data_IF_066703345281
#
_entry.id   IF_066703345281
#
_cell.length_a   1.000
_cell.length_b   1.000
_cell.length_c   1.000
_cell.angle_alpha   90.00
_cell.angle_beta   90.00
_cell.angle_gamma   90.00
#
_symmetry.space_group_name_H-M   'P 1'
#
loop_
_entity.id
_entity.type
_entity.pdbx_description
1 polymer ?
#
# COMPACT_ATOMS: atom_id res chain seq x y z
N UNK A 1 -34.26 -20.04 -4.20
CA UNK A 1 -32.60 -19.41 -4.02
C UNK A 1 -32.41 -17.75 -4.05
N UNK A 2 -31.34 -17.11 -3.60
CA UNK A 2 -31.22 -16.21 -3.95
C UNK A 2 -30.45 -16.39 -5.15
N UNK A 3 -30.31 -15.11 -5.55
CA UNK A 3 -29.32 -14.76 -7.06
C UNK A 3 -27.88 -14.84 -6.89
N UNK A 4 -27.04 -14.91 -7.55
CA UNK A 4 -25.45 -14.64 -7.03
C UNK A 4 -25.05 -13.31 -6.71
N UNK A 5 -25.80 -12.15 -7.40
CA UNK A 5 -25.57 -10.97 -7.09
C UNK A 5 -26.58 -10.35 -5.41
N UNK A 6 -27.20 -10.98 -5.42
CA UNK A 6 -28.19 -11.00 -3.76
C UNK A 6 -27.16 -11.39 -2.86
N UNK A 7 -26.58 -12.55 -3.47
CA UNK A 7 -25.31 -13.51 -2.32
C UNK A 7 -24.31 -12.18 -2.10
N UNK A 8 -24.15 -11.71 -3.39
CA UNK A 8 -22.80 -10.55 -3.29
C UNK A 8 -23.15 -9.42 -2.73
N UNK A 9 -24.41 -8.66 -2.56
CA UNK A 9 -24.83 -7.88 -1.62
C UNK A 9 -25.06 -8.24 -0.50
N UNK A 10 -25.04 -9.61 -0.18
CA UNK A 10 -25.08 -9.83 1.33
C UNK A 10 -24.01 -9.72 2.42
N UNK A 11 -23.00 -10.35 1.08
CA UNK A 11 -21.24 -10.66 1.73
C UNK A 11 -21.09 -9.52 1.82
N UNK A 12 -21.27 -8.14 0.96
CA UNK A 12 -20.56 -6.85 0.90
C UNK A 12 -20.96 -6.07 1.95
N UNK A 13 -22.25 -6.37 2.86
CA UNK A 13 -22.88 -6.13 3.87
C UNK A 13 -22.16 -6.41 5.05
N UNK A 14 -22.02 -7.68 5.39
CA UNK A 14 -21.29 -8.22 6.10
C UNK A 14 -19.66 -8.14 5.80
N UNK A 15 -18.80 -7.79 5.04
CA UNK A 15 -17.93 -7.15 5.02
C UNK A 15 -17.76 -5.44 5.64
N UNK A 16 -18.94 -5.09 5.66
CA UNK A 16 -18.85 -3.32 6.09
C UNK A 16 -19.35 -4.11 7.97
N UNK A 17 -19.81 -5.17 8.09
CA UNK A 17 -19.92 -5.65 9.81
C UNK A 17 -18.20 -5.77 10.46
N UNK A 18 -17.56 -5.65 9.92
CA UNK A 18 -16.21 -5.97 10.30
C UNK A 18 -15.14 -4.49 10.37
N UNK A 19 -16.01 -3.36 10.61
CA UNK A 19 -15.54 -2.23 10.52
C UNK A 19 -16.09 -1.81 11.74
N UNK A 20 -16.74 -1.88 13.13
CA UNK A 20 -17.54 -1.86 13.79
C UNK A 20 -16.17 -1.12 15.20
N UNK A 21 -15.27 -1.62 15.43
CA UNK A 21 -14.57 -1.21 16.42
C UNK A 21 -12.95 -0.71 15.56
N UNK A 22 -13.27 -0.32 14.26
CA UNK A 22 -11.85 -0.21 13.92
C UNK A 22 -11.28 1.67 14.08
N UNK A 23 -12.58 2.51 13.80
CA UNK A 23 -12.14 3.61 13.69
C UNK A 23 -12.13 4.10 15.35
N UNK A 24 -12.32 3.73 16.49
CA UNK A 24 -11.60 4.10 17.55
C UNK A 24 -10.39 3.57 17.97
N UNK A 25 -9.99 2.21 16.90
CA UNK A 25 -8.60 1.31 16.94
C UNK A 25 -7.85 2.25 16.30
N UNK A 26 -7.91 3.33 14.88
CA UNK A 26 -7.60 4.46 14.50
C UNK A 26 -6.89 5.46 15.20
N UNK A 27 -8.01 6.21 15.69
CA UNK A 27 -7.93 7.39 17.00
C UNK A 27 -6.76 7.21 17.77
N UNK A 28 -6.86 6.02 18.58
CA UNK A 28 -5.82 5.49 19.40
C UNK A 28 -4.66 5.54 19.34
N UNK A 29 -4.57 5.45 17.74
CA UNK A 29 -2.86 5.26 16.76
C UNK A 29 -2.29 6.66 16.91
N UNK A 30 -3.11 7.88 16.98
CA UNK A 30 -2.71 8.84 16.76
C UNK A 30 -1.78 9.57 17.82
N UNK A 31 -1.30 10.61 17.35
CA UNK A 31 -0.41 11.01 18.39
C UNK A 31 -0.36 12.61 18.30
N UNK A 32 -0.51 13.38 19.51
CA UNK A 32 -1.07 14.98 19.23
C UNK A 32 0.43 15.46 19.35
N UNK A 33 1.05 14.84 20.14
CA UNK A 33 2.47 15.68 20.50
C UNK A 33 3.44 15.95 18.97
N UNK A 34 3.24 15.18 18.24
CA UNK A 34 3.74 14.74 16.55
C UNK A 34 2.87 14.88 15.87
N UNK A 35 1.89 15.18 16.10
CA UNK A 35 0.83 14.88 14.63
C UNK A 35 0.74 13.68 13.57
N UNK A 36 1.49 12.70 14.16
CA UNK A 36 1.59 11.43 13.16
C UNK A 36 0.73 10.15 13.84
N UNK A 37 0.92 9.38 13.50
CA UNK A 37 0.63 7.95 13.66
C UNK A 37 1.34 6.78 13.98
N UNK A 38 1.13 5.97 14.42
CA UNK A 38 1.59 5.03 15.36
C UNK A 38 1.63 3.80 14.31
N UNK A 39 2.28 2.49 14.05
CA UNK A 39 2.05 1.87 13.38
C UNK A 39 1.16 0.58 13.97
N UNK A 40 1.29 0.17 15.09
CA UNK A 40 0.14 -0.51 16.17
C UNK A 40 0.32 -0.32 17.48
N UNK A 41 -0.80 -0.87 18.25
CA UNK A 41 -1.07 -0.30 19.89
C UNK A 41 0.37 -0.34 20.62
N UNK A 42 0.83 -1.45 19.67
CA UNK A 42 2.54 -2.00 20.99
C UNK A 42 3.69 -0.53 20.63
N UNK A 43 3.25 -0.03 19.58
CA UNK A 43 4.20 1.04 19.01
C UNK A 43 4.21 1.91 19.87
N UNK A 44 3.05 2.68 20.04
CA UNK A 44 2.94 3.73 20.80
C UNK A 44 3.17 3.28 22.36
N UNK A 45 2.38 2.29 23.07
CA UNK A 45 2.39 2.06 24.18
C UNK A 45 3.76 1.56 24.96
N UNK A 46 4.72 1.00 24.22
CA UNK A 46 6.48 0.50 24.36
C UNK A 46 7.19 1.68 25.02
N UNK A 47 6.54 2.59 24.47
CA UNK A 47 7.59 3.98 24.43
C UNK A 47 9.14 3.62 23.32
N UNK A 48 9.07 3.21 22.89
CA UNK A 48 10.62 2.23 22.15
C UNK A 48 10.10 2.68 20.37
N UNK A 49 8.71 3.34 20.09
CA UNK A 49 8.86 3.26 18.84
C UNK A 49 8.29 5.05 18.57
N UNK A 50 7.96 5.68 17.66
CA UNK A 50 8.16 7.26 17.23
C UNK A 50 6.72 6.94 16.06
N UNK A 51 5.86 7.40 15.44
CA UNK A 51 5.19 7.88 14.79
C UNK A 51 6.10 8.12 13.45
N UNK A 52 5.70 7.12 12.12
CA UNK A 52 6.52 7.14 11.10
C UNK A 52 5.30 7.53 9.82
N UNK A 53 6.35 7.82 8.65
CA UNK A 53 5.87 8.42 7.48
C UNK A 53 4.43 7.43 7.20
N UNK A 54 5.39 5.93 6.95
CA UNK A 54 4.20 5.21 6.49
C UNK A 54 2.63 5.03 6.64
N UNK A 55 3.15 4.76 8.36
CA UNK A 55 1.82 4.52 9.14
C UNK A 55 1.02 5.90 9.07
N UNK A 56 1.48 6.73 9.48
CA UNK A 56 0.69 8.57 9.28
C UNK A 56 -0.03 8.65 7.82
N UNK A 57 0.62 8.15 6.60
CA UNK A 57 0.33 7.95 5.14
C UNK A 57 -1.20 7.46 5.12
N UNK A 58 -1.00 6.29 5.64
CA UNK A 58 -1.87 5.16 6.01
C UNK A 58 -3.36 5.65 6.14
N UNK A 59 -2.77 6.26 7.62
CA UNK A 59 -4.10 6.50 8.29
C UNK A 59 -4.78 8.00 7.58
N UNK A 60 -3.62 8.94 6.98
CA UNK A 60 -4.88 10.06 6.31
C UNK A 60 -5.15 9.63 4.65
N UNK A 61 -5.06 8.33 3.90
CA UNK A 61 -5.71 7.75 3.19
C UNK A 61 -6.49 6.98 3.51
N UNK A 62 -6.39 6.73 5.07
CA UNK A 62 -8.42 5.79 5.28
C UNK A 62 -8.90 7.04 5.55
N UNK A 63 -8.53 8.14 6.41
CA UNK A 63 -9.69 9.38 6.61
C UNK A 63 -10.04 9.98 5.30
N UNK A 64 -9.51 9.83 4.39
CA UNK A 64 -10.00 10.06 2.56
C UNK A 64 -11.04 10.02 2.44
N UNK A 65 -10.84 8.40 2.33
CA UNK A 65 -11.24 7.08 1.54
C UNK A 65 -12.50 6.81 2.27
N UNK A 66 -13.20 7.37 3.86
CA UNK A 66 -14.25 7.64 4.57
C UNK A 66 -14.93 8.80 4.88
N UNK A 67 -14.14 9.99 3.89
CA UNK A 67 -14.84 11.39 4.17
C UNK A 67 -14.35 11.86 5.48
N UNK A 68 -13.05 11.85 6.19
CA UNK A 68 -13.19 12.23 7.60
C UNK A 68 -12.39 13.47 6.97
N UNK A 69 -11.21 13.29 6.34
CA UNK A 69 -10.24 14.09 6.03
C UNK A 69 -10.39 15.57 5.75
N UNK A 70 -11.77 16.20 5.25
CA UNK A 70 -12.21 17.24 4.84
C UNK A 70 -12.42 17.86 5.91
N UNK A 71 -13.29 17.42 6.92
CA UNK A 71 -14.03 17.66 8.00
C UNK A 71 -13.02 17.69 9.19
N UNK A 72 -11.65 17.30 8.71
CA UNK A 72 -10.76 17.29 9.87
C UNK A 72 -10.30 18.54 10.53
N UNK A 73 -9.86 18.61 11.68
CA UNK A 73 -9.51 20.06 12.71
C UNK A 73 -8.50 20.59 11.80
N UNK A 74 -8.52 22.02 12.13
CA UNK A 74 -7.59 22.78 10.86
C UNK A 74 -5.87 22.44 12.17
N UNK A 75 -6.06 22.32 13.34
CA UNK A 75 -4.78 22.68 14.07
C UNK A 75 -4.50 21.07 13.71
N UNK A 76 -4.96 19.84 13.84
CA UNK A 76 -4.68 18.96 13.66
C UNK A 76 -4.36 18.40 12.32
N UNK A 77 -5.06 19.25 11.29
CA UNK A 77 -4.27 19.03 9.88
C UNK A 77 -2.97 19.53 9.64
N UNK A 78 -2.96 21.11 10.14
CA UNK A 78 -1.30 21.70 10.54
C UNK A 78 -0.32 20.75 11.09
N UNK A 79 -0.55 20.22 12.26
CA UNK A 79 0.46 19.66 13.14
C UNK A 79 0.88 17.97 12.17
N UNK A 80 -0.09 17.45 11.47
CA UNK A 80 0.32 16.20 9.88
C UNK A 80 1.03 16.76 9.03
N UNK A 81 0.94 18.21 8.52
CA UNK A 81 1.77 19.13 7.99
C UNK A 81 3.29 19.05 8.52
N UNK A 82 3.02 19.80 9.52
CA UNK A 82 4.92 19.82 10.54
C UNK A 82 5.21 18.42 10.78
N UNK A 83 4.66 17.82 10.46
CA UNK A 83 5.15 15.85 10.81
C UNK A 83 6.15 16.00 9.66
N UNK A 84 5.26 15.68 8.51
CA UNK A 84 6.07 15.33 6.98
C UNK A 84 7.07 16.46 6.94
N UNK A 85 6.90 17.17 7.03
CA UNK A 85 7.96 18.88 6.75
C UNK A 85 9.15 18.26 7.75
N UNK A 86 9.23 18.16 8.96
CA UNK A 86 9.93 17.85 9.76
C UNK A 86 10.58 16.72 9.44
N UNK A 87 10.22 15.47 8.87
CA UNK A 87 10.72 14.24 8.13
C UNK A 87 11.53 14.68 6.90
N UNK A 88 11.49 15.80 6.45
CA UNK A 88 12.54 16.04 4.72
C UNK A 88 14.15 17.12 5.45
N UNK A 89 14.71 16.16 5.07
CA UNK A 89 16.07 17.22 4.91
C UNK A 89 16.27 17.72 3.77
N UNK A 90 17.56 19.07 3.39
CA UNK A 90 17.76 19.72 2.63
C UNK A 90 18.14 19.02 1.19
N UNK A 91 18.21 17.87 1.15
CA UNK A 91 18.55 17.20 0.15
C UNK A 91 17.11 16.37 -0.83
N UNK A 92 16.06 16.69 0.07
CA UNK A 92 14.78 16.73 -0.47
C UNK A 92 14.02 15.51 -0.26
N UNK A 93 14.54 14.61 0.58
CA UNK A 93 14.40 13.46 0.82
C UNK A 93 13.43 13.33 2.47
N UNK A 94 12.92 12.41 2.27
CA UNK A 94 12.17 12.08 3.85
C UNK A 94 12.90 11.18 4.07
N UNK A 95 12.52 10.84 5.63
CA UNK A 95 13.65 9.98 6.14
C UNK A 95 12.78 9.90 7.96
N UNK A 96 12.36 8.48 8.32
CA UNK A 96 11.92 8.09 9.64
C UNK A 96 13.63 8.11 10.29
N UNK A 97 13.35 8.11 11.71
CA UNK A 97 13.90 8.02 12.84
C UNK A 97 15.25 6.77 13.03
N UNK A 98 14.99 5.79 12.30
CA UNK A 98 15.50 4.27 11.96
C UNK A 98 17.05 4.76 10.88
N UNK A 99 17.96 4.29 11.40
CA UNK A 99 19.06 4.44 10.79
C UNK A 99 19.03 3.82 9.70
N UNK A 100 18.75 2.59 9.40
CA UNK A 100 18.77 1.18 8.44
C UNK A 100 17.61 1.95 7.01
N UNK A 101 16.56 2.85 7.61
CA UNK A 101 15.79 3.67 6.47
C UNK A 101 16.34 3.68 5.24
N UNK A 102 17.74 4.68 5.54
CA UNK A 102 18.47 5.05 4.34
C UNK A 102 19.38 4.57 3.44
N UNK A 103 19.26 2.92 3.73
CA UNK A 103 20.12 1.81 3.20
C UNK A 103 19.07 0.93 2.66
N UNK A 104 17.53 1.46 2.68
CA UNK A 104 16.72 0.33 1.86
C UNK A 104 15.96 1.68 0.92
N UNK A 105 16.69 1.40 -0.12
CA UNK A 105 16.45 2.61 -1.33
C UNK A 105 14.44 2.24 -1.79
N UNK A 106 13.70 1.33 -1.30
CA UNK A 106 12.68 1.12 -1.46
C UNK A 106 11.86 1.81 -0.22
N UNK A 107 12.01 1.93 0.71
CA UNK A 107 11.49 2.96 1.89
C UNK A 107 12.06 4.12 0.98
N UNK A 108 12.78 4.21 0.90
CA UNK A 108 13.85 5.77 0.82
C UNK A 108 12.29 6.42 -0.27
N UNK A 109 12.44 5.97 -1.78
CA UNK A 109 11.30 6.28 -2.80
C UNK A 109 9.98 6.10 -2.30
N UNK A 110 9.70 5.14 -1.92
CA UNK A 110 8.45 5.28 -1.09
C UNK A 110 7.66 6.24 0.03
N UNK A 111 9.01 6.69 0.48
CA UNK A 111 8.56 7.81 1.55
C UNK A 111 8.42 9.35 0.76
N UNK A 112 9.18 9.17 -0.23
CA UNK A 112 8.86 10.76 -1.12
C UNK A 112 7.56 10.54 -1.74
N UNK A 113 6.95 9.28 -1.83
CA UNK A 113 5.38 9.62 -2.60
C UNK A 113 4.82 9.60 -1.55
N UNK A 114 4.52 8.97 0.02
CA UNK A 114 3.72 9.34 0.93
C UNK A 114 3.78 10.63 1.15
N UNK A 115 4.53 10.93 1.88
CA UNK A 115 5.10 12.39 2.19
C UNK A 115 4.73 13.31 0.87
N UNK A 116 4.97 13.44 -0.31
CA UNK A 116 4.45 14.53 -1.41
C UNK A 116 3.05 14.34 -1.48
N UNK A 117 2.32 13.27 -1.46
CA UNK A 117 1.31 13.13 -1.93
C UNK A 117 0.13 13.10 -0.47
N UNK A 118 0.21 12.72 0.54
CA UNK A 118 0.06 13.58 2.16
C UNK A 118 -0.10 15.11 2.09
N UNK A 119 1.08 15.56 1.96
CA UNK A 119 1.17 16.73 2.28
C UNK A 119 0.29 17.55 0.88
N UNK A 120 0.29 16.87 -0.16
CA UNK A 120 -0.65 17.51 -1.00
C UNK A 120 -2.24 17.94 -0.96
N UNK A 121 -2.63 16.74 -0.22
CA UNK A 121 -4.13 16.47 0.09
C UNK A 121 -4.06 17.13 1.56
N UNK A 122 -2.95 17.63 2.39
CA UNK A 122 -3.37 18.70 3.33
C UNK A 122 -3.20 20.14 2.88
N UNK A 123 -3.11 20.31 1.45
CA UNK A 123 -3.10 21.62 0.94
C UNK A 123 -1.78 22.37 1.40
N UNK A 124 -0.61 21.61 1.82
CA UNK A 124 0.49 21.71 1.82
C UNK A 124 1.46 21.68 0.95
N UNK A 125 3.18 21.95 0.71
CA UNK A 125 3.80 22.10 -0.04
C UNK A 125 5.33 21.23 0.88
N UNK A 126 6.05 20.27 0.22
CA UNK A 126 7.36 19.65 0.98
C UNK A 126 8.23 21.10 1.20
N UNK A 127 8.98 21.38 2.41
CA UNK A 127 9.75 22.34 2.41
C UNK A 127 11.62 22.56 1.71
N UNK A 128 11.80 21.62 1.09
CA UNK A 128 12.84 21.65 0.57
C UNK A 128 12.11 20.52 -1.03
N UNK A 129 13.24 21.52 -2.35
CA UNK A 129 12.71 20.13 -3.76
C UNK A 129 12.98 19.67 -3.45
N UNK A 130 12.37 18.00 -4.46
CA UNK A 130 12.10 16.99 -3.85
C UNK A 130 13.69 16.24 -4.61
N UNK A 131 13.99 15.10 -4.54
CA UNK A 131 15.33 14.60 -5.03
C UNK A 131 15.55 14.30 -6.49
N UNK A 132 14.41 14.16 -7.44
CA UNK A 132 14.64 14.30 -8.73
C UNK A 132 14.61 15.49 -9.61
N UNK A 133 14.02 16.66 -8.68
CA UNK A 133 14.03 18.16 -8.99
C UNK A 133 15.88 18.59 -8.36
N UNK A 134 16.22 18.10 -7.87
CA UNK A 134 17.69 17.96 -7.32
C UNK A 134 18.72 17.39 -8.07
N UNK A 135 20.21 17.97 -7.53
CA UNK A 135 21.19 16.80 -8.31
C UNK A 135 21.26 15.48 -7.06
N UNK A 136 20.09 15.22 -6.54
CA UNK A 136 20.36 14.25 -5.25
C UNK A 136 19.79 12.76 -5.65
N UNK A 137 19.34 12.85 -7.25
CA UNK A 137 18.73 11.57 -7.73
C UNK A 137 19.84 10.14 -8.09
N UNK A 138 19.30 8.83 -7.75
CA UNK A 138 20.67 7.87 -7.60
C UNK A 138 20.92 8.07 -8.69
N UNK A 139 22.31 7.43 -8.97
CA UNK A 139 23.08 7.03 -9.92
C UNK A 139 22.51 6.32 -10.48
N UNK A 140 21.91 5.60 -10.73
CA UNK A 140 21.24 4.74 -11.92
C UNK A 140 20.11 5.69 -13.03
N UNK A 141 19.77 6.98 -12.41
CA UNK A 141 18.73 7.36 -13.12
C UNK A 141 19.32 8.67 -13.57
N UNK A 142 20.96 8.72 -13.86
CA UNK A 142 21.94 9.33 -14.56
C UNK A 142 21.45 9.46 -16.40
N UNK A 143 20.94 8.48 -16.78
CA UNK A 143 21.10 8.24 -17.93
C UNK A 143 19.69 6.86 -18.34
N UNK A 144 19.55 7.37 -19.40
CA UNK A 144 18.41 6.57 -19.81
C UNK A 144 19.01 4.73 -19.87
N UNK A 145 20.35 4.90 -20.35
CA UNK A 145 21.28 3.49 -20.32
C UNK A 145 21.57 3.37 -19.54
N UNK A 146 22.16 4.54 -18.28
CA UNK A 146 22.26 3.60 -17.08
C UNK A 146 21.09 2.98 -16.32
N UNK A 147 19.85 3.76 -16.89
CA UNK A 147 18.97 3.15 -15.87
C UNK A 147 18.34 1.71 -16.66
N UNK A 148 18.51 1.51 -17.66
CA UNK A 148 18.66 -0.16 -18.11
C UNK A 148 19.04 -0.72 -17.58
N UNK A 149 20.16 -0.70 -17.84
CA UNK A 149 21.47 -1.88 -17.10
C UNK A 149 21.03 -1.56 -15.65
N UNK A 150 20.25 -0.66 -14.70
CA UNK A 150 19.70 -1.18 -13.63
C UNK A 150 18.63 -1.55 -13.38
N UNK A 151 17.46 -1.72 -14.63
CA UNK A 151 16.52 -2.63 -14.58
C UNK A 151 16.91 -4.13 -14.98
N UNK A 152 17.60 -4.40 -15.46
CA UNK A 152 18.29 -5.77 -16.13
C UNK A 152 19.24 -6.14 -14.63
N UNK A 153 19.65 -5.38 -13.94
CA UNK A 153 20.47 -6.14 -12.77
C UNK A 153 19.83 -6.17 -11.47
N UNK A 154 17.92 -6.44 -11.45
CA UNK A 154 17.42 -6.83 -10.74
C UNK A 154 16.37 -7.95 -10.90
N UNK A 155 16.99 -8.84 -9.69
CA UNK A 155 17.04 -10.50 -9.84
C UNK A 155 15.44 -10.00 -9.24
N UNK A 156 14.18 -11.40 -9.91
CA UNK A 156 12.65 -11.78 -9.64
C UNK A 156 12.76 -12.72 -9.05
N UNK A 157 13.67 -13.49 -8.20
CA UNK A 157 13.46 -14.59 -7.71
C UNK A 157 12.70 -14.71 -6.04
N UNK A 158 12.41 -13.49 -5.78
CA UNK A 158 10.97 -13.43 -4.73
C UNK A 158 10.33 -11.99 -5.94
N UNK A 159 9.40 -12.17 -6.88
CA UNK A 159 8.75 -11.53 -7.45
C UNK A 159 8.14 -10.46 -6.65
N UNK A 160 7.91 -10.43 -5.52
CA UNK A 160 7.68 -9.07 -4.63
C UNK A 160 8.25 -8.21 -4.43
N UNK A 161 9.79 -8.55 -3.60
CA UNK A 161 10.32 -7.72 -3.46
C UNK A 161 11.45 -6.98 -4.77
N UNK A 162 11.64 -7.84 -6.06
CA UNK A 162 11.80 -7.87 -7.56
C UNK A 162 11.51 -6.25 -8.08
N UNK A 163 9.67 -6.80 -8.18
CA UNK A 163 9.36 -5.98 -8.38
C UNK A 163 9.03 -4.79 -7.79
N UNK A 164 8.87 -4.76 -6.64
CA UNK A 164 8.92 -3.18 -5.68
C UNK A 164 10.53 -2.61 -5.87
N UNK A 165 11.49 -2.93 -6.20
CA UNK A 165 12.10 -2.39 -6.63
C UNK A 165 12.25 -1.68 -7.45
N UNK A 166 11.94 -2.62 -9.11
CA UNK A 166 11.91 -2.15 -10.47
C UNK A 166 10.77 -0.63 -10.22
N UNK A 167 9.69 -0.86 -9.21
CA UNK A 167 8.86 0.11 -9.23
C UNK A 167 9.40 1.50 -8.58
N UNK A 168 10.25 1.18 -7.45
CA UNK A 168 10.90 2.31 -6.84
C UNK A 168 11.46 3.50 -7.67
N UNK A 169 12.12 3.36 -8.92
CA UNK A 169 12.56 3.93 -10.01
C UNK A 169 10.98 5.20 -10.26
N UNK A 170 9.81 4.88 -10.26
CA UNK A 170 8.85 6.31 -10.66
C UNK A 170 8.42 7.14 -9.99
N UNK A 171 8.91 7.19 -8.32
CA UNK A 171 9.25 8.36 -7.70
C UNK A 171 10.15 9.38 -8.31
N UNK A 172 11.19 8.96 -8.88
CA UNK A 172 11.99 10.39 -9.53
C UNK A 172 11.49 9.96 -11.23
N UNK A 173 11.30 9.44 -12.01
CA UNK A 173 10.51 9.77 -13.25
C UNK A 173 9.40 10.35 -13.74
N UNK A 174 8.74 10.23 -12.12
CA UNK A 174 7.17 11.23 -12.49
C UNK A 174 7.85 12.75 -11.95
N UNK A 175 8.94 12.85 -11.41
CA UNK A 175 9.31 14.72 -11.38
C UNK A 175 10.07 15.00 -12.58
N UNK A 176 10.20 14.09 -13.33
CA UNK A 176 11.03 14.66 -15.13
C UNK A 176 9.69 15.48 -15.89
N UNK A 177 10.25 15.96 -16.51
CA UNK A 177 9.58 17.18 -17.56
C UNK A 177 9.52 15.58 -18.45
N UNK A 178 8.20 15.70 -19.69
CA UNK A 178 7.86 14.99 -20.12
C UNK A 178 8.70 14.44 -21.57
N UNK A 179 9.99 15.26 -22.15
CA UNK A 179 10.82 14.67 -23.11
C UNK A 179 11.76 13.74 -22.45
N UNK A 180 11.99 14.34 -21.25
CA UNK A 180 13.41 13.89 -20.33
C UNK A 180 12.67 12.75 -19.90
N UNK A 181 11.73 12.32 -19.89
CA UNK A 181 10.77 11.27 -18.85
C UNK A 181 10.47 9.95 -19.62
N UNK A 182 10.08 10.41 -21.82
CA UNK A 182 9.61 9.67 -22.82
C UNK A 182 10.46 8.14 -22.66
N UNK A 183 12.03 8.48 -22.40
CA UNK A 183 13.27 7.49 -22.73
C UNK A 183 13.30 6.27 -22.00
N UNK A 184 13.04 7.25 -20.56
CA UNK A 184 13.46 6.40 -19.39
C UNK A 184 11.98 5.49 -19.35
N UNK A 185 10.38 5.68 -20.05
CA UNK A 185 9.52 4.85 -19.76
C UNK A 185 9.46 4.30 -20.72
N UNK A 186 10.39 4.16 -22.46
CA UNK A 186 10.64 3.73 -23.39
C UNK A 186 11.47 2.04 -22.64
N UNK A 187 12.49 2.31 -21.39
CA UNK A 187 13.37 1.67 -21.21
C UNK A 187 12.45 0.84 -20.35
N UNK A 188 11.98 1.16 -19.47
CA UNK A 188 11.49 0.64 -18.38
C UNK A 188 9.87 -0.50 -19.01
N UNK A 189 8.96 0.31 -19.51
CA UNK A 189 8.10 -0.98 -20.40
C UNK A 189 8.69 -1.79 -21.47
N UNK A 190 9.37 -1.61 -22.19
CA UNK A 190 10.14 -2.46 -22.93
C UNK A 190 10.70 -3.59 -22.18
N UNK A 191 11.62 -3.26 -20.85
CA UNK A 191 12.06 -3.89 -20.26
C UNK A 191 10.63 -5.08 -19.30
N UNK A 192 9.89 -4.58 -18.99
CA UNK A 192 8.90 -5.31 -18.29
C UNK A 192 7.51 -6.36 -19.43
N UNK A 193 8.11 -5.73 -20.24
CA UNK A 193 6.99 -6.71 -21.47
C UNK A 193 8.06 -7.84 -22.06
N UNK A 194 9.28 -7.70 -21.97
CA UNK A 194 10.12 -9.14 -22.17
C UNK A 194 10.22 -10.00 -21.33
N UNK A 195 10.36 -9.55 -19.52
CA UNK A 195 10.44 -10.34 -18.58
C UNK A 195 8.68 -10.73 -18.38
N UNK A 196 7.53 -10.36 -18.68
CA UNK A 196 6.64 -10.68 -18.61
C UNK A 196 6.20 -12.18 -18.87
N UNK A 197 5.72 -13.20 -17.89
CA UNK A 197 5.09 -14.78 -18.58
C UNK A 197 4.11 -14.45 -19.31
N UNK A 198 4.09 -15.25 -20.56
CA UNK A 198 3.49 -15.50 -21.18
C UNK A 198 2.40 -16.19 -21.27
N UNK A 199 2.32 -17.24 -20.25
CA UNK A 199 1.04 -18.51 -19.73
C UNK A 199 0.69 -17.92 -18.87
N UNK A 200 1.08 -17.47 -17.88
CA UNK A 200 0.14 -16.86 -16.72
C UNK A 200 0.31 -15.26 -16.71
N UNK A 201 1.05 -14.55 -17.33
CA UNK A 201 0.89 -13.08 -17.31
C UNK A 201 1.14 -12.60 -16.17
N UNK A 202 1.91 -13.08 -15.26
CA UNK A 202 2.86 -12.60 -13.97
C UNK A 202 4.68 -12.15 -14.24
N UNK A 203 4.63 -11.36 -13.28
CA UNK A 203 6.65 -11.48 -13.38
C UNK A 203 6.86 -11.99 -12.35
N UNK A 204 8.11 -12.43 -12.52
CA UNK A 204 8.72 -12.85 -11.37
C UNK A 204 8.50 -14.46 -10.71
N UNK A 205 9.27 -14.86 -9.96
CA UNK A 205 9.29 -16.31 -9.25
C UNK A 205 8.58 -16.19 -7.55
N UNK A 206 8.35 -17.43 -7.36
CA UNK A 206 7.77 -17.59 -5.92
C UNK A 206 6.10 -18.24 -5.73
N UNK A 207 5.59 -18.19 -4.92
CA UNK A 207 4.26 -18.92 -5.09
C UNK A 207 3.22 -17.76 -5.48
N UNK A 208 2.12 -18.45 -6.19
CA UNK A 208 1.16 -17.65 -6.97
C UNK A 208 0.72 -16.49 -6.03
N UNK A 209 0.95 -16.21 -4.89
CA UNK A 209 0.49 -14.84 -3.87
C UNK A 209 1.71 -14.03 -4.16
N UNK A 210 3.16 -15.17 -3.73
CA UNK A 210 4.10 -13.70 -4.45
C UNK A 210 4.49 -12.96 -5.14
N UNK A 211 4.06 -14.32 -6.79
CA UNK A 211 3.89 -13.42 -8.39
C UNK A 211 2.58 -12.42 -8.44
N UNK A 212 1.64 -12.62 -7.77
CA UNK A 212 0.46 -11.59 -8.00
C UNK A 212 0.76 -10.40 -7.58
N UNK A 213 1.49 -10.38 -5.97
CA UNK A 213 2.36 -9.51 -5.18
C UNK A 213 3.15 -8.65 -6.34
N UNK A 214 4.26 -9.16 -6.55
CA UNK A 214 4.89 -7.92 -7.14
C UNK A 214 4.34 -7.86 -9.10
N UNK A 215 3.57 -8.62 -9.29
CA UNK A 215 2.62 -8.04 -10.24
C UNK A 215 1.57 -6.63 -10.14
N UNK A 216 1.63 -6.96 -8.88
CA UNK A 216 0.77 -5.47 -8.34
C UNK A 216 1.39 -4.06 -8.65
N UNK A 217 2.73 -4.35 -7.57
CA UNK A 217 4.04 -3.93 -7.59
C UNK A 217 4.15 -3.11 -9.23
N UNK A 218 4.39 -3.49 -10.06
CA UNK A 218 4.62 -3.12 -11.34
C UNK A 218 3.03 -2.75 -12.23
N UNK A 219 1.89 -3.11 -11.57
CA UNK A 219 0.38 -2.48 -11.71
C UNK A 219 1.20 -0.90 -11.57
N UNK A 220 1.17 -0.43 -10.16
CA UNK A 220 1.40 0.72 -9.73
C UNK A 220 2.58 1.40 -10.40
N UNK A 221 3.62 1.27 -11.51
CA UNK A 221 4.16 1.71 -12.15
C UNK A 221 3.04 2.17 -13.71
N UNK A 222 2.61 1.12 -13.83
CA UNK A 222 1.35 1.03 -15.41
C UNK A 222 0.58 2.41 -15.26
N UNK A 223 0.02 2.23 -13.62
CA UNK A 223 -1.16 3.11 -13.49
C UNK A 223 -0.97 5.04 -13.38
N UNK A 224 0.81 4.49 -12.51
CA UNK A 224 1.35 5.77 -12.47
C UNK A 224 1.62 6.79 -13.68
N UNK A 225 1.96 6.06 -14.77
CA UNK A 225 1.75 6.38 -16.02
C UNK A 225 0.85 6.67 -17.10
N UNK A 226 -0.26 6.33 -17.03
CA UNK A 226 -1.61 5.93 -17.93
C UNK A 226 -1.35 4.95 -18.98
N UNK A 227 -0.17 4.38 -18.90
CA UNK A 227 -0.34 2.73 -19.53
C UNK A 227 -1.15 1.46 -19.05
N UNK A 228 -1.44 1.29 -20.29
CA UNK A 228 -2.35 -0.24 -19.82
C UNK A 228 -1.99 -1.54 -19.43
N UNK A 229 -2.17 -2.61 -18.46
CA UNK A 229 -1.87 -3.44 -18.33
C UNK A 229 -1.42 -4.55 -19.57
N UNK A 230 -0.28 -5.01 -19.76
CA UNK A 230 -0.48 -6.12 -20.89
C UNK A 230 -1.19 -7.33 -20.40
N UNK A 231 -1.37 -8.39 -21.05
CA UNK A 231 -1.92 -10.00 -20.88
C UNK A 231 -2.77 -9.93 -19.71
N UNK A 232 -3.93 -8.66 -19.72
CA UNK A 232 -5.08 -8.93 -18.63
C UNK A 232 -5.73 -10.32 -18.84
N UNK A 233 -6.10 -11.32 -19.38
CA UNK A 233 -6.52 -12.45 -19.84
C UNK A 233 -5.88 -13.44 -18.92
N UNK A 234 -4.61 -13.71 -19.21
CA UNK A 234 -3.64 -14.50 -18.64
C UNK A 234 -3.44 -14.37 -17.29
N UNK A 235 -3.62 -13.38 -16.56
CA UNK A 235 -3.67 -12.38 -15.03
C UNK A 235 -4.81 -12.50 -14.44
N UNK A 236 -5.98 -12.52 -15.00
CA UNK A 236 -7.33 -12.86 -14.55
C UNK A 236 -7.31 -14.37 -14.14
N UNK A 237 -7.22 -15.37 -15.22
CA UNK A 237 -7.06 -16.59 -15.29
C UNK A 237 -6.58 -16.65 -13.64
N UNK A 238 -4.75 -16.39 -13.61
CA UNK A 238 -3.84 -16.94 -12.55
C UNK A 238 -4.28 -16.39 -11.36
N UNK A 239 -5.06 -15.23 -10.97
CA UNK A 239 -5.78 -14.57 -10.07
C UNK A 239 -7.09 -15.15 -9.58
N UNK A 240 -7.80 -16.08 -10.78
CA UNK A 240 -8.85 -16.72 -9.88
C UNK A 240 -8.25 -17.94 -9.42
N UNK A 241 -7.20 -18.63 -9.95
CA UNK A 241 -6.75 -20.01 -10.01
C UNK A 241 -6.19 -19.91 -8.33
N UNK A 242 -5.23 -18.99 -8.32
CA UNK A 242 -4.74 -17.77 -6.77
C UNK A 242 -5.68 -18.37 -5.62
N UNK A 243 -6.63 -17.49 -6.13
CA UNK A 243 -8.38 -17.32 -4.76
C UNK A 243 -8.39 -19.07 -4.66
N UNK A 244 -8.85 -19.45 -5.25
CA UNK A 244 -9.44 -21.01 -5.54
C UNK A 244 -8.30 -22.01 -5.05
N UNK A 245 -7.10 -22.09 -4.44
CA UNK A 245 -6.22 -22.83 -4.34
C UNK A 245 -5.39 -22.49 -3.44
N UNK A 246 -5.19 -21.57 -3.28
CA UNK A 246 -3.98 -20.85 -2.46
C UNK A 246 -4.46 -20.17 -1.10
N UNK A 247 -3.81 -19.98 0.26
CA UNK A 247 -4.53 -19.65 1.64
C UNK A 247 -3.46 -18.28 1.61
N UNK A 248 -4.82 -17.17 1.63
CA UNK A 248 -4.19 -16.15 1.99
C UNK A 248 -3.68 -15.79 3.67
N UNK A 249 -2.47 -15.90 3.96
CA UNK A 249 -2.47 -15.34 5.68
C UNK A 249 -1.51 -14.06 5.80
N UNK A 250 -1.95 -13.25 4.72
CA UNK A 250 -1.35 -12.00 4.70
C UNK A 250 -2.48 -11.07 4.20
N UNK A 251 -2.70 -9.72 4.92
CA UNK A 251 -3.32 -8.88 4.04
C UNK A 251 -3.12 -8.19 2.51
N UNK A 252 -1.61 -8.18 1.99
CA UNK A 252 -1.86 -7.96 1.09
C UNK A 252 -1.94 -8.80 -0.03
N UNK A 253 -1.93 -10.43 0.28
CA UNK A 253 -2.04 -11.62 -0.46
C UNK A 253 -3.96 -11.45 -1.12
N UNK A 254 -4.62 -11.17 0.21
CA UNK A 254 -6.00 -10.61 -0.12
C UNK A 254 -6.08 -9.25 -0.69
N UNK A 255 -4.91 -8.26 -0.89
CA UNK A 255 -5.90 -6.58 -1.57
C UNK A 255 -4.87 -6.83 -2.65
N UNK A 256 -3.81 -7.39 -3.08
CA UNK A 256 -3.31 -7.04 -4.45
C UNK A 256 -4.28 -7.79 -5.25
N UNK A 257 -4.08 -9.10 -5.20
CA UNK A 257 -5.39 -9.89 -6.42
C UNK A 257 -6.36 -8.77 -6.67
N UNK A 258 -7.23 -8.29 -5.70
CA UNK A 258 -8.50 -7.72 -5.59
C UNK A 258 -7.83 -6.12 -6.54
N UNK A 259 -6.97 -5.51 -6.08
CA UNK A 259 -6.69 -4.22 -7.13
C UNK A 259 -6.44 -4.46 -7.98
N UNK A 260 -5.76 -5.60 -8.67
CA UNK A 260 -5.26 -6.12 -9.70
C UNK A 260 -6.54 -6.64 -10.68
N UNK A 261 -7.68 -7.40 -9.93
CA UNK A 261 -9.05 -7.34 -10.84
C UNK A 261 -9.71 -5.87 -11.54
N UNK A 262 -9.50 -5.27 -10.21
CA UNK A 262 -10.31 -3.67 -10.57
C UNK A 262 -9.73 -3.16 -11.77
N UNK A 263 -7.80 -2.92 -11.45
CA UNK A 263 -6.95 -2.40 -12.37
C UNK A 263 -7.60 -2.58 -13.76
N UNK A 264 -7.66 -3.97 -14.43
CA UNK A 264 -8.11 -4.82 -15.80
C UNK A 264 -9.55 -4.41 -15.78
N UNK A 265 -10.14 -3.92 -15.73
CA UNK A 265 -11.56 -3.04 -15.87
C UNK A 265 -12.37 -4.05 -16.88
N UNK A 266 -12.44 -5.49 -16.33
CA UNK A 266 -12.73 -6.41 -16.93
C UNK A 266 -14.17 -6.73 -16.76
N UNK A 267 -15.27 -7.10 -17.14
CA UNK A 267 -16.22 -7.96 -16.86
C UNK A 267 -16.16 -8.97 -15.97
N UNK A 268 -16.41 -9.23 -14.98
CA UNK A 268 -16.60 -9.99 -14.29
C UNK A 268 -18.18 -10.56 -14.16
N UNK A 269 -17.90 -12.26 -14.56
CA UNK A 269 -19.26 -12.97 -14.02
C UNK A 269 -19.95 -13.20 -13.04
N UNK A 270 -21.37 -13.00 -12.95
CA UNK A 270 -21.63 -12.36 -11.46
C UNK A 270 -21.40 -13.62 -10.71
N UNK A 271 -21.78 -14.93 -11.02
CA UNK A 271 -21.23 -16.22 -10.10
C UNK A 271 -19.47 -16.40 -9.59
N UNK A 272 -18.57 -15.45 -10.11
CA UNK A 272 -17.56 -15.23 -10.25
C UNK A 272 -17.00 -14.11 -9.14
N UNK A 273 -18.03 -13.33 -9.09
CA UNK A 273 -17.90 -11.65 -8.34
C UNK A 273 -18.29 -12.08 -6.69
N UNK A 274 -19.58 -13.30 -6.88
CA UNK A 274 -19.64 -13.88 -5.77
C UNK A 274 -18.94 -14.56 -4.98
N UNK A 275 -18.02 -15.40 -5.48
CA UNK A 275 -16.73 -16.19 -5.20
C UNK A 275 -15.62 -15.50 -4.71
N UNK A 276 -15.74 -14.43 -5.33
CA UNK A 276 -14.09 -13.72 -5.12
C UNK A 276 -14.68 -12.51 -3.95
N UNK A 277 -15.97 -11.98 -3.45
CA UNK A 277 -16.41 -11.45 -2.39
C UNK A 277 -16.19 -12.52 -1.40
N UNK A 278 -16.95 -13.40 -1.31
CA UNK A 278 -17.18 -14.73 -0.25
C UNK A 278 -15.44 -15.44 0.50
N UNK A 279 -14.71 -15.36 -0.87
CA UNK A 279 -13.28 -16.07 -0.60
C UNK A 279 -12.44 -14.55 0.21
N UNK A 280 -12.57 -13.29 -0.13
CA UNK A 280 -11.91 -11.99 0.35
C UNK A 280 -12.50 -11.62 1.96
N UNK A 281 -13.87 -11.58 1.86
CA UNK A 281 -14.80 -12.08 3.39
C UNK A 281 -14.06 -12.93 4.25
N UNK A 282 -13.67 -14.12 3.83
CA UNK A 282 -13.63 -15.08 4.97
C UNK A 282 -11.83 -15.13 5.21
N UNK A 283 -11.34 -14.58 4.63
CA UNK A 283 -9.41 -14.33 4.51
C UNK A 283 -9.96 -13.24 5.25
N UNK A 284 -10.37 -11.33 5.31
CA UNK A 284 -10.43 -10.69 5.85
C UNK A 284 -10.86 -10.97 7.16
N UNK A 285 -11.55 -11.89 7.76
CA UNK A 285 -11.92 -12.33 8.88
C UNK A 285 -11.05 -12.57 9.13
N UNK A 286 -9.88 -13.38 9.23
CA UNK A 286 -9.05 -14.12 10.04
C UNK A 286 -7.78 -13.23 9.96
N UNK A 287 -7.78 -11.70 9.52
CA UNK A 287 -6.82 -10.93 10.18
C UNK A 287 -7.39 -9.87 10.92
N UNK A 288 -9.11 -10.16 11.53
CA UNK A 288 -9.28 -9.18 12.42
C UNK A 288 -9.29 -9.66 14.10
N UNK A 289 -8.29 -8.31 14.65
CA UNK A 289 -8.20 -8.31 16.02
C UNK A 289 -8.98 -8.07 16.69
N UNK A 290 -8.63 -8.61 17.69
CA UNK A 290 -9.31 -8.33 19.52
C UNK A 290 -9.24 -6.65 19.61
N UNK A 291 -8.34 -5.81 19.19
CA UNK A 291 -8.42 -4.68 19.27
C UNK A 291 -9.37 -3.77 18.46
N UNK A 292 -9.89 -4.15 18.09
CA UNK A 292 -10.67 -3.60 16.95
C UNK A 292 -10.00 -2.85 15.55
N UNK A 293 -9.01 -3.49 14.84
CA UNK A 293 -7.99 -3.27 14.26
C UNK A 293 -7.83 -4.73 13.06
N UNK A 294 -7.05 -4.71 11.99
CA UNK A 294 -6.72 -5.97 11.19
C UNK A 294 -5.23 -5.52 11.46
N UNK A 295 -4.59 -6.77 11.32
CA UNK A 295 -3.44 -7.37 11.50
C UNK A 295 -3.08 -7.98 9.80
N UNK A 296 -1.45 -7.54 9.70
CA UNK A 296 -0.90 -7.60 8.57
C UNK A 296 -0.76 -9.38 8.14
N UNK A 297 -0.65 -10.16 9.52
CA UNK A 297 -0.43 -11.59 9.18
C UNK A 297 -1.34 -12.27 9.91
N UNK A 298 -1.70 -13.71 9.48
CA UNK A 298 -2.63 -14.37 10.79
C UNK A 298 -1.96 -14.46 12.62
N UNK A 299 -2.64 -13.77 13.15
CA UNK A 299 -2.49 -13.51 14.75
C UNK A 299 -1.98 -12.70 15.29
N UNK A 300 -0.77 -12.22 14.16
CA UNK A 300 -0.28 -10.91 14.60
C UNK A 300 0.09 -10.01 13.09
N UNK A 301 0.87 -8.81 14.39
CA UNK A 301 1.51 -7.90 13.33
C UNK A 301 3.19 -7.74 13.23
N UNK A 302 3.48 -7.56 11.80
CA UNK A 302 4.88 -7.87 11.74
C UNK A 302 5.73 -6.92 12.18
N UNK A 303 6.50 -7.11 13.44
CA UNK A 303 7.56 -5.82 13.64
C UNK A 303 8.33 -5.25 12.59
N UNK A 304 8.37 -5.59 11.53
CA UNK A 304 9.47 -4.48 10.39
C UNK A 304 8.70 -4.64 9.43
N UNK A 305 7.63 -4.37 8.49
CA UNK A 305 6.81 -4.73 7.48
C UNK A 305 7.34 -4.30 6.30
N UNK A 306 8.65 -3.50 6.33
CA UNK A 306 9.41 -3.52 4.98
C UNK A 306 10.34 -4.65 4.41
N UNK A 307 10.12 -5.38 5.35
CA UNK A 307 10.61 -6.79 5.05
C UNK A 307 9.86 -8.08 5.37
N UNK A 308 8.72 -7.81 5.78
CA UNK A 308 7.64 -8.81 6.04
C UNK A 308 7.10 -9.83 4.92
N UNK A 309 7.35 -9.15 3.27
CA UNK A 309 6.68 -10.34 2.81
C UNK A 309 7.36 -11.02 2.07
N UNK A 310 9.02 -11.10 2.54
CA UNK A 310 9.72 -11.98 2.43
C UNK A 310 9.98 -12.66 3.10
N UNK A 311 8.97 -14.72 3.24
CA UNK A 311 8.69 -14.82 4.39
C UNK A 311 9.95 -15.88 5.01
N UNK A 312 9.87 -16.52 6.09
CA UNK A 312 10.73 -17.42 6.71
C UNK A 312 11.99 -18.37 5.97
N UNK A 313 10.37 -19.14 4.60
CA UNK A 313 11.03 -19.74 3.92
C UNK A 313 11.37 -19.69 3.01
N UNK A 314 11.62 -18.17 2.32
CA UNK A 314 11.52 -17.50 1.46
C UNK A 314 12.92 -16.74 0.81
N UNK A 315 13.51 -16.32 -0.01
CA UNK A 315 14.70 -15.73 -0.18
C UNK A 315 14.82 -14.60 -1.21
N UNK A 316 15.50 -13.41 -1.10
CA UNK A 316 15.82 -12.54 -2.07
C UNK A 316 17.61 -11.85 -1.77
N UNK A 317 18.28 -11.73 -2.90
CA UNK A 317 19.31 -11.55 -2.42
C UNK A 317 19.39 -9.41 -2.22
N UNK A 318 20.31 -8.94 -1.49
CA UNK A 318 20.79 -8.07 -0.65
C UNK A 318 19.08 -7.59 -0.44
N UNK A 319 18.54 -8.68 0.90
CA UNK A 319 17.44 -7.99 1.83
C UNK A 319 18.15 -6.71 2.64
N UNK A 320 17.32 -5.72 2.82
CA UNK A 320 17.50 -4.43 3.69
C UNK A 320 17.23 -5.04 5.40
N UNK A 321 18.31 -4.20 5.99
CA UNK A 321 17.99 -4.47 7.39
C UNK A 321 16.33 -3.98 7.30
N UNK A 322 16.09 -4.70 8.48
CA UNK A 322 14.75 -4.71 8.85
C UNK A 322 14.22 -3.54 9.44
N UNK A 323 13.50 -2.45 9.62
CA UNK A 323 12.75 -1.32 9.90
C UNK A 323 12.15 -1.57 10.71
N UNK A 324 12.15 -1.63 12.49
CA UNK A 324 10.98 -1.84 13.45
C UNK A 324 9.97 -1.10 13.84
N UNK A 325 8.92 -1.25 13.72
CA UNK A 325 7.56 -0.08 13.87
C UNK A 325 7.03 -0.66 14.76
N UNK A 326 7.08 -2.13 15.21
CA UNK A 326 6.09 -2.69 16.31
C UNK A 326 7.13 -3.94 16.93
N UNK A 327 5.53 -4.15 17.86
CA UNK A 327 6.60 -5.52 19.06
C UNK A 327 6.33 -6.88 18.67
N UNK A 328 5.74 -6.75 17.63
CA UNK A 328 5.25 -8.17 16.64
C UNK A 328 3.87 -8.84 17.41
N UNK A 329 2.81 -8.51 18.11
CA UNK A 329 1.94 -8.55 19.20
C UNK A 329 0.84 -9.12 18.17
N UNK A 330 -0.17 -9.67 18.94
CA UNK A 330 -1.42 -10.20 18.38
C UNK A 330 -2.72 -8.73 18.41
N UNK A 331 -2.17 -7.95 17.30
CA UNK A 331 -2.95 -6.80 17.52
C UNK A 331 -2.87 -5.77 15.65
N UNK A 332 -3.93 -5.05 15.69
CA UNK A 332 -4.33 -4.34 14.26
C UNK A 332 -2.46 -3.60 14.12
N UNK A 333 -2.59 -3.39 12.93
CA UNK A 333 -1.69 -2.22 12.59
C UNK A 333 -2.32 -1.61 11.29
N UNK A 334 -1.29 -0.79 10.75
CA UNK A 334 -2.04 0.61 9.82
C UNK A 334 -1.83 -0.17 8.63
N UNK A 335 -1.09 -0.68 8.31
CA UNK A 335 -0.65 -0.95 6.69
C UNK A 335 -2.03 -2.46 6.24
N UNK A 336 -2.46 -3.05 7.52
CA UNK A 336 -3.30 -3.92 7.05
C UNK A 336 -4.74 -3.32 7.47
N UNK A 337 -4.84 -2.29 8.47
CA UNK A 337 -6.05 -1.00 8.27
C UNK A 337 -6.58 -0.78 7.05
N UNK A 338 -5.06 -0.13 6.49
CA UNK A 338 -5.21 0.79 4.85
C UNK A 338 -5.80 -0.29 3.84
N UNK A 339 -5.14 -1.42 4.09
CA UNK A 339 -5.71 -2.26 3.24
C UNK A 339 -7.05 -3.03 3.15
N UNK A 340 -7.49 -3.26 4.30
CA UNK A 340 -8.99 -3.95 4.60
C UNK A 340 -10.25 -2.55 4.35
N UNK A 341 -9.75 -1.13 4.59
CA UNK A 341 -11.04 -0.23 3.43
C UNK A 341 -10.86 -0.36 2.07
N UNK A 342 -9.35 -0.59 1.47
CA UNK A 342 -9.34 -0.42 0.03
C UNK A 342 -10.31 -1.78 -0.55
N UNK A 343 -9.93 -2.83 0.34
CA UNK A 343 -10.11 -3.98 -0.30
C UNK A 343 -12.11 -3.74 -0.21
N UNK A 344 -12.58 -3.52 0.96
CA UNK A 344 -14.01 -3.17 0.70
C UNK A 344 -14.54 -2.09 -0.50
N UNK A 345 -13.85 -1.30 -0.35
CA UNK A 345 -14.09 -0.14 -1.79
C UNK A 345 -14.09 -1.00 -3.00
N UNK A 346 -13.06 -1.53 -3.27
CA UNK A 346 -12.70 -2.34 -4.41
C UNK A 346 -13.69 -3.67 -4.90
N UNK A 347 -13.99 -3.97 -3.63
CA UNK A 347 -15.10 -5.16 -3.83
C UNK A 347 -16.50 -4.70 -4.43
N UNK A 348 -16.43 -3.27 -3.77
CA UNK A 348 -18.22 -2.89 -4.18
C UNK A 348 -18.27 -2.02 -6.00
N UNK A 349 -16.62 -1.32 -5.90
CA UNK A 349 -16.64 -0.98 -7.35
C UNK A 349 -16.82 -2.29 -8.72
N UNK A 350 -15.77 -3.25 -7.97
CA UNK A 350 -16.07 -4.92 -8.94
C UNK A 350 -17.52 -5.17 -9.18
N UNK A 351 -18.29 -5.36 -8.08
CA UNK A 351 -19.55 -5.65 -8.20
C UNK A 351 -20.75 -4.76 -8.71
N UNK A 352 -20.40 -3.49 -9.24
CA UNK A 352 -21.07 -2.35 -10.02
C UNK A 352 -21.89 -2.17 -8.88
N UNK A 353 -21.54 -1.92 -7.78
CA UNK A 353 -22.46 -1.20 -6.39
C UNK A 353 -22.39 -0.08 -5.89
N UNK A 354 -22.45 1.07 -5.64
CA UNK A 354 -22.18 1.97 -4.63
C UNK A 354 -21.72 1.78 -3.09
N UNK A 355 -20.67 2.73 -3.04
CA UNK A 355 -20.01 2.23 -1.97
C UNK A 355 -20.71 2.97 -0.94
N UNK A 356 -21.60 2.18 -0.17
CA UNK A 356 -22.25 3.11 1.22
C UNK A 356 -21.25 3.57 2.12
N UNK A 357 -21.50 4.44 3.15
CA UNK A 357 -20.55 5.34 3.80
C UNK A 357 -20.38 4.20 5.23
N UNK A 358 -19.61 3.93 5.96
CA UNK A 358 -19.34 3.29 6.88
C UNK A 358 -19.63 3.83 8.40
N UNK A 359 -20.13 3.18 9.34
CA UNK A 359 -20.35 4.21 10.61
C UNK A 359 -19.29 4.78 11.50
N UNK A 360 -19.26 5.92 11.33
CA UNK A 360 -17.96 6.53 12.55
C UNK A 360 -18.72 7.18 13.72
N UNK A 361 -17.86 6.42 14.82
CA UNK A 361 -18.04 6.98 16.13
C UNK A 361 -18.22 8.71 15.75
N UNK A 362 -18.73 9.22 17.11
CA UNK A 362 -19.13 10.37 17.12
C UNK A 362 -18.21 11.38 18.00
N UNK A 363 -17.55 12.63 17.23
CA UNK A 363 -16.63 13.34 18.40
C UNK A 363 -15.09 12.37 18.13
N UNK A 364 -14.72 11.53 16.93
CA UNK A 364 -13.54 10.93 16.61
C UNK A 364 -12.59 11.94 15.93
N UNK A 365 -11.63 12.23 16.56
CA UNK A 365 -10.20 12.93 17.01
C UNK A 365 -10.70 14.35 17.76
N UNK A 366 -11.98 14.71 18.35
CA UNK A 366 -12.34 15.71 18.96
C UNK A 366 -12.13 15.96 19.95
N UNK A 367 -11.37 15.12 21.34
CA UNK A 367 -10.15 14.78 21.73
C UNK A 367 -8.59 15.57 22.10
N UNK A 368 -8.62 15.84 20.79
CA UNK A 368 -6.86 16.29 20.24
C UNK A 368 -7.51 17.67 19.55
N UNK A 369 -8.36 18.40 19.17
CA UNK A 369 -8.84 19.64 18.59
C UNK A 369 -8.75 20.82 20.17
N UNK A 370 -7.83 21.81 19.68
CA UNK A 370 -8.72 23.03 20.60
C UNK A 370 -9.88 22.64 21.47
N UNK A 371 -9.88 22.73 22.51
CA UNK A 371 -11.40 23.17 23.68
C UNK A 371 -11.32 24.30 23.06
N UNK A 372 -12.53 24.64 22.46
CA UNK A 372 -12.55 26.17 22.06
C UNK A 372 -13.14 27.17 24.27
#
# INVERSE_FOLDING_TARGET
MKSAREETTQLLKEMDGQFGAFFEWLEEQYDPATGGFFYARSSKESGRFTPDIESTSQAINIMERVGLLEGWDPELKAAAVRFYQSKQDPTGYFYDADPNMKDDEVMVGRAIGYSSHALAKLGAEPLYPLPGRSSAAPDYMATPETYARWLESIELVNSWRGCDRLCNSAPYIFQMNEAERAPYLQEAFGFFERIQDRESGLWGEGSLYVQISGTFKLHTFYNRFGVPMPRVREMYASILRCLRTEEAFDMCYIRNPINLLHSMKLAIPPEEMREITEITLANMKRLKQADGGFSRELGHSPTAPNVAQVKANEFYPDMPKAVHLGLGLAEGDMNAGTQAILIRWLCYELAGLPVPPLELPEGLFAKYGAVR
#
